data_IF_243755299735
#
_entry.id   IF_243755299735
#
_cell.length_a   1.000
_cell.length_b   1.000
_cell.length_c   1.000
_cell.angle_alpha   90.00
_cell.angle_beta   90.00
_cell.angle_gamma   90.00
#
_symmetry.space_group_name_H-M   'P 1'
#
loop_
_entity.id
_entity.type
_entity.pdbx_description
1 polymer ?
#
# COMPACT_ATOMS: atom_id res chain seq x y z
N UNK A 1 -8.53 -6.95 41.69
CA UNK A 1 -7.75 -7.36 40.64
C UNK A 1 -8.40 -8.57 40.20
N UNK A 2 -8.90 -8.90 38.89
CA UNK A 2 -8.45 -10.37 38.38
C UNK A 2 -7.73 -10.57 38.14
N UNK A 3 -6.88 -11.65 38.84
CA UNK A 3 -5.59 -12.46 38.13
C UNK A 3 -6.30 -13.40 37.19
N UNK A 4 -5.86 -13.09 35.94
CA UNK A 4 -5.95 -13.87 34.78
C UNK A 4 -5.27 -14.90 34.96
N UNK A 5 -5.69 -15.88 35.09
CA UNK A 5 -4.56 -17.35 34.71
C UNK A 5 -3.56 -17.29 33.95
N UNK A 6 -2.46 -17.50 34.05
CA UNK A 6 -1.34 -17.61 32.79
C UNK A 6 -1.66 -19.00 31.60
N UNK A 7 -2.62 -18.10 31.07
CA UNK A 7 -3.02 -19.06 29.94
C UNK A 7 -2.44 -18.95 28.65
N UNK A 8 -1.90 -19.58 28.31
CA UNK A 8 -1.51 -19.33 26.65
C UNK A 8 -2.09 -18.66 25.51
N UNK A 9 -1.66 -17.28 25.52
CA UNK A 9 -1.98 -16.30 24.50
C UNK A 9 -0.87 -16.60 23.38
N UNK A 10 -1.76 -17.09 22.31
CA UNK A 10 -1.64 -17.18 20.65
C UNK A 10 -1.85 -15.52 20.06
N UNK A 11 -0.66 -14.86 19.05
CA UNK A 11 -1.11 -13.85 18.45
C UNK A 11 -1.80 -14.55 16.58
N UNK A 12 -2.04 -14.00 16.78
CA UNK A 12 -2.85 -14.05 14.98
C UNK A 12 -2.51 -12.93 14.72
N UNK A 13 -2.13 -12.54 13.30
CA UNK A 13 -2.07 -11.48 12.57
C UNK A 13 -3.29 -11.24 11.63
N UNK A 14 -3.29 -9.96 11.27
CA UNK A 14 -4.19 -9.05 10.29
C UNK A 14 -4.05 -9.98 8.96
N UNK A 15 -5.09 -10.92 8.13
CA UNK A 15 -4.35 -11.51 7.01
C UNK A 15 -5.09 -10.76 5.71
N UNK A 16 -4.52 -11.32 4.64
CA UNK A 16 -5.43 -11.33 3.10
C UNK A 16 -5.48 -12.62 2.67
N UNK A 17 -6.29 -12.93 1.53
CA UNK A 17 -6.24 -14.15 0.66
C UNK A 17 -5.39 -13.75 -0.27
N UNK A 18 -4.04 -14.47 -0.08
CA UNK A 18 -2.92 -14.37 -0.75
C UNK A 18 -2.57 -14.91 -2.04
N UNK A 19 -3.22 -15.74 -2.65
CA UNK A 19 -4.21 -16.18 -4.07
C UNK A 19 -4.76 -15.38 -4.87
N UNK A 20 -5.81 -14.09 -4.08
CA UNK A 20 -6.46 -13.60 -4.66
C UNK A 20 -5.86 -12.23 -5.33
N UNK A 21 -4.92 -11.92 -3.91
CA UNK A 21 -3.89 -10.87 -4.64
C UNK A 21 -2.61 -11.04 -5.04
N UNK A 22 -2.58 -12.10 -5.77
CA UNK A 22 -1.30 -12.32 -6.07
C UNK A 22 -1.37 -11.42 -7.47
N UNK A 23 0.02 -11.07 -8.01
CA UNK A 23 -0.06 -10.28 -8.91
C UNK A 23 -0.37 -11.10 -10.13
N UNK A 24 -0.78 -10.55 -11.26
CA UNK A 24 -1.21 -11.16 -12.30
C UNK A 24 -0.48 -10.29 -13.54
N UNK A 25 0.10 -10.66 -14.83
CA UNK A 25 0.46 -9.94 -15.92
C UNK A 25 -0.48 -9.19 -16.51
N UNK A 26 -1.39 -10.19 -16.79
CA UNK A 26 -2.45 -9.62 -17.88
C UNK A 26 -3.60 -9.20 -16.94
N UNK A 27 -3.81 -8.73 -16.06
CA UNK A 27 -4.56 -7.69 -15.53
C UNK A 27 -3.83 -6.57 -15.58
N UNK A 28 -2.69 -6.83 -15.21
CA UNK A 28 -1.72 -5.39 -15.17
C UNK A 28 -2.07 -4.96 -16.50
N UNK A 29 -1.38 -5.32 -17.77
CA UNK A 29 -1.95 -5.21 -19.13
C UNK A 29 -2.97 -4.33 -19.20
N UNK A 30 -4.17 -4.76 -19.09
CA UNK A 30 -5.37 -5.00 -19.33
C UNK A 30 -5.78 -3.77 -18.45
N UNK A 31 -5.74 -3.41 -17.54
CA UNK A 31 -5.87 -2.63 -16.30
C UNK A 31 -5.08 -1.12 -16.89
N UNK A 32 -4.20 -1.08 -17.16
CA UNK A 32 -3.09 -0.11 -17.86
C UNK A 32 -3.43 0.50 -19.09
N UNK A 33 -4.32 -0.68 -20.21
CA UNK A 33 -4.92 -0.37 -21.46
C UNK A 33 -6.09 0.39 -20.92
N UNK A 34 -7.19 0.33 -20.28
CA UNK A 34 -8.23 0.61 -19.95
C UNK A 34 -7.73 1.89 -19.68
N UNK A 35 -6.94 2.43 -18.86
CA UNK A 35 -6.73 3.82 -18.00
C UNK A 35 -5.97 4.53 -18.74
N UNK A 36 -5.27 3.93 -19.87
CA UNK A 36 -4.30 4.98 -20.87
C UNK A 36 -3.27 4.95 -19.85
N UNK A 37 -2.28 4.12 -19.48
CA UNK A 37 -1.41 4.29 -18.11
C UNK A 37 -0.36 3.19 -19.00
N UNK A 38 0.04 2.77 -20.68
CA UNK A 38 0.77 1.62 -20.75
C UNK A 38 2.13 2.66 -20.43
N UNK A 39 2.29 3.91 -20.51
CA UNK A 39 3.67 4.69 -20.69
C UNK A 39 3.61 5.37 -19.84
N UNK A 40 3.16 5.60 -18.80
CA UNK A 40 2.70 6.16 -16.90
C UNK A 40 3.73 5.08 -16.03
N UNK A 41 4.57 6.19 -15.31
CA UNK A 41 4.86 5.65 -14.25
C UNK A 41 3.62 5.98 -13.01
N UNK A 42 2.74 5.02 -12.27
CA UNK A 42 1.77 5.48 -11.93
C UNK A 42 1.33 5.06 -10.31
N UNK A 43 1.83 5.71 -9.40
CA UNK A 43 2.17 6.09 -7.91
C UNK A 43 0.32 6.33 -7.16
N UNK A 44 0.37 4.65 -6.66
CA UNK A 44 -0.96 4.30 -6.09
C UNK A 44 -1.26 4.94 -4.76
N UNK A 45 -2.29 4.80 -4.21
CA UNK A 45 -3.18 5.33 -2.82
C UNK A 45 -4.37 4.90 -2.58
N UNK A 46 -4.27 4.05 -1.38
CA UNK A 46 -5.99 3.70 -1.38
C UNK A 46 -6.20 3.77 0.08
N UNK A 47 -6.85 4.67 0.38
CA UNK A 47 -7.49 4.51 1.96
C UNK A 47 -8.40 5.63 2.04
N UNK A 48 -8.95 6.24 3.13
CA UNK A 48 -9.88 7.29 3.88
C UNK A 48 -8.54 8.91 3.59
N UNK A 49 -9.56 9.58 3.06
CA UNK A 49 -8.78 11.19 3.21
C UNK A 49 -8.86 11.83 4.28
N UNK A 50 -8.19 11.39 5.03
CA UNK A 50 -8.46 11.85 6.76
C UNK A 50 -6.74 12.30 7.19
N UNK A 51 -6.63 12.97 8.13
CA UNK A 51 -5.52 13.67 8.75
C UNK A 51 -4.58 11.83 9.08
N UNK A 52 -5.18 11.04 10.03
CA UNK A 52 -4.15 9.74 9.78
C UNK A 52 -3.27 9.34 8.70
N UNK A 53 -4.37 9.55 7.66
CA UNK A 53 -3.88 8.60 6.41
C UNK A 53 -2.97 10.09 5.28
N UNK A 54 -2.64 10.86 6.41
CA UNK A 54 -1.54 11.88 5.58
C UNK A 54 -1.84 12.36 4.25
N UNK A 55 -3.00 12.58 3.48
CA UNK A 55 -2.67 12.11 1.91
C UNK A 55 -2.22 13.94 1.31
N UNK A 56 -2.48 14.77 1.98
CA UNK A 56 -1.78 16.20 2.28
C UNK A 56 -0.15 15.84 1.73
N UNK A 57 0.25 15.47 2.82
CA UNK A 57 1.78 14.96 2.19
C UNK A 57 1.81 13.77 1.04
N UNK A 58 1.02 12.87 0.89
CA UNK A 58 1.44 12.60 -0.24
C UNK A 58 1.16 13.25 -1.59
N UNK A 59 0.89 14.25 -1.57
CA UNK A 59 0.17 14.93 -2.68
C UNK A 59 1.38 15.93 -2.57
N UNK A 60 2.34 16.61 -1.82
CA UNK A 60 3.34 16.88 -1.77
C UNK A 60 4.69 16.61 -2.07
N UNK A 61 4.84 14.92 -1.79
CA UNK A 61 5.69 13.94 -2.19
C UNK A 61 5.52 14.06 -3.44
N UNK A 62 4.18 13.89 -4.41
CA UNK A 62 3.89 13.26 -5.59
C UNK A 62 4.56 14.76 -6.07
N UNK A 63 4.07 16.18 -5.68
CA UNK A 63 4.53 17.01 -6.42
C UNK A 63 5.95 17.27 -6.74
N UNK A 64 6.98 16.53 -5.63
CA UNK A 64 8.30 16.09 -5.99
C UNK A 64 9.01 15.59 -7.13
N UNK A 65 8.22 14.44 -6.87
CA UNK A 65 8.04 13.44 -7.59
C UNK A 65 8.16 13.63 -9.34
N UNK A 66 6.94 14.28 -9.49
CA UNK A 66 6.07 15.11 -10.83
C UNK A 66 7.00 16.25 -11.50
N UNK A 67 8.07 16.30 -10.64
CA UNK A 67 9.48 17.45 -11.36
C UNK A 67 10.28 16.13 -11.57
N UNK A 68 11.28 15.07 -11.69
CA UNK A 68 11.50 14.09 -11.55
C UNK A 68 11.26 13.58 -12.96
N UNK A 69 9.98 12.83 -12.08
CA UNK A 69 9.63 11.97 -13.62
C UNK A 69 8.16 12.69 -14.48
N UNK A 70 8.56 13.10 -15.68
CA UNK A 70 7.73 13.64 -16.68
C UNK A 70 6.37 12.74 -16.96
N UNK A 71 6.76 11.52 -17.17
CA UNK A 71 5.19 10.76 -17.49
C UNK A 71 4.68 9.94 -15.74
N UNK A 72 5.10 10.41 -14.87
CA UNK A 72 4.92 9.91 -13.60
C UNK A 72 2.85 10.74 -13.25
N UNK A 73 1.81 9.77 -12.53
CA UNK A 73 1.00 9.95 -12.37
C UNK A 73 0.36 9.51 -11.08
N UNK A 74 -0.58 10.14 -10.17
CA UNK A 74 -0.86 10.12 -8.75
C UNK A 74 -2.58 9.81 -9.07
N UNK A 75 -2.50 7.85 -8.23
CA UNK A 75 -3.97 7.95 -8.70
C UNK A 75 -4.38 7.43 -6.97
N UNK A 76 -5.53 8.12 -6.88
CA UNK A 76 -5.77 8.11 -5.12
C UNK A 76 -7.52 7.67 -5.14
N UNK A 77 -7.71 6.54 -4.18
CA UNK A 77 -8.78 5.70 -4.31
C UNK A 77 -9.29 5.89 -3.03
N UNK A 78 -10.29 6.56 -2.88
CA UNK A 78 -10.81 6.63 -1.43
C UNK A 78 -12.24 8.07 -1.31
N UNK A 79 -12.41 8.43 -0.12
CA UNK A 79 -12.76 9.59 0.23
C UNK A 79 -12.49 10.22 1.52
N UNK A 80 -13.33 11.12 1.89
CA UNK A 80 -12.95 11.49 3.33
C UNK A 80 -12.99 13.33 3.41
N UNK A 81 -12.81 13.81 4.44
CA UNK A 81 -12.53 15.03 4.68
C UNK A 81 -12.16 15.79 4.20
N UNK A 82 -10.79 15.74 3.63
CA UNK A 82 -9.35 16.39 3.38
C UNK A 82 -9.68 16.35 1.93
N UNK A 83 -10.92 15.71 0.83
CA UNK A 83 -10.82 15.93 0.01
C UNK A 83 -10.68 17.32 -0.72
N UNK A 84 -11.75 18.36 -0.48
CA UNK A 84 -11.51 19.47 -0.95
C UNK A 84 -10.05 20.19 -0.25
N UNK A 85 -8.97 20.54 0.51
CA UNK A 85 -8.09 20.53 0.92
C UNK A 85 -7.21 19.72 -0.25
N UNK A 86 -7.03 18.72 -0.53
CA UNK A 86 -6.33 17.61 -1.19
C UNK A 86 -6.46 18.71 -3.01
N UNK A 87 -7.91 18.67 -3.45
CA UNK A 87 -7.89 19.80 -4.54
C UNK A 87 -7.01 21.22 -4.38
N UNK A 88 -7.34 21.97 -3.79
CA UNK A 88 -6.98 23.20 -3.61
C UNK A 88 -5.36 22.82 -3.76
N UNK A 89 -4.72 21.76 -3.11
CA UNK A 89 -3.30 21.89 -2.79
C UNK A 89 -2.81 21.39 -4.27
N UNK A 90 -3.22 20.51 -5.25
CA UNK A 90 -3.71 19.64 -6.40
C UNK A 90 -3.41 20.95 -7.51
N UNK A 91 -4.24 21.92 -7.60
CA UNK A 91 -4.27 22.81 -7.69
C UNK A 91 -3.32 23.76 -8.01
N UNK A 92 -3.00 24.12 -6.50
CA UNK A 92 -1.86 24.92 -6.35
C UNK A 92 -0.74 24.72 -6.71
N UNK A 93 -0.40 23.42 -6.97
CA UNK A 93 0.82 22.52 -7.52
C UNK A 93 0.55 23.02 -9.37
N UNK A 94 -0.42 22.93 -9.88
CA UNK A 94 -0.96 23.17 -11.33
C UNK A 94 -0.05 20.97 -11.87
N UNK A 95 -0.83 20.14 -11.02
CA UNK A 95 -0.78 19.17 -11.28
C UNK A 95 -1.77 18.22 -11.70
N UNK A 96 -3.30 18.75 -11.96
CA UNK A 96 -4.53 18.66 -11.87
C UNK A 96 -4.67 17.21 -13.04
N UNK A 97 -3.93 17.52 -14.20
CA UNK A 97 -3.75 16.18 -15.01
C UNK A 97 -2.95 15.18 -14.77
N UNK A 98 -2.08 15.31 -13.53
CA UNK A 98 -1.59 13.97 -13.19
C UNK A 98 -1.44 13.45 -11.76
N UNK A 99 -2.81 14.01 -11.27
CA UNK A 99 -3.92 13.19 -10.02
C UNK A 99 -4.71 12.72 -10.88
N UNK A 100 -5.17 11.62 -10.42
CA UNK A 100 -6.45 10.90 -10.64
C UNK A 100 -7.07 10.41 -9.20
N UNK A 101 -8.37 11.44 -8.88
CA UNK A 101 -9.34 11.11 -7.74
C UNK A 101 -9.93 9.90 -8.57
N UNK A 102 -10.44 8.61 -7.91
CA UNK A 102 -10.91 7.64 -8.68
C UNK A 102 -12.33 7.03 -7.66
N UNK A 103 -12.20 8.37 -6.55
CA UNK A 103 -13.64 8.02 -5.36
C UNK A 103 -13.36 6.51 -4.97
N UNK A 104 -14.50 6.18 -4.11
CA UNK A 104 -14.78 4.30 -3.96
C UNK A 104 -14.90 3.72 -4.91
N UNK A 105 -14.08 2.62 -5.15
CA UNK A 105 -13.46 1.57 -6.10
C UNK A 105 -14.38 -0.08 -5.10
N UNK A 106 -14.58 -0.97 -5.53
CA UNK A 106 -14.94 -2.06 -4.83
C UNK A 106 -13.54 -3.11 -6.43
N UNK A 107 -12.96 -2.94 -7.28
CA UNK A 107 -12.09 -3.16 -8.16
C UNK A 107 -10.90 -3.23 -7.64
N UNK A 108 -10.49 -2.72 -6.91
CA UNK A 108 -9.22 -2.64 -5.44
C UNK A 108 -7.91 -3.58 -6.25
N UNK A 109 -8.35 -4.73 -6.58
CA UNK A 109 -7.25 -5.90 -7.62
C UNK A 109 -6.78 -5.14 -8.34
N UNK A 110 -7.59 -4.49 -9.28
CA UNK A 110 -6.97 -4.20 -10.67
C UNK A 110 -5.93 -3.29 -10.60
N UNK A 111 -6.43 -2.29 -10.04
CA UNK A 111 -5.45 -0.94 -8.92
C UNK A 111 -3.85 -1.41 -8.48
N UNK A 112 -3.95 -2.35 -7.41
CA UNK A 112 -2.59 -2.76 -6.96
C UNK A 112 -1.86 -3.63 -8.08
N UNK A 113 -2.53 -4.61 -9.56
CA UNK A 113 -1.65 -4.75 -10.49
C UNK A 113 -0.97 -3.84 -11.47
N UNK A 114 -2.05 -2.33 -11.79
CA UNK A 114 -1.97 -1.40 -12.89
C UNK A 114 -0.49 -0.66 -12.38
N UNK A 115 -0.57 -0.12 -10.67
CA UNK A 115 0.59 0.74 -9.74
C UNK A 115 1.39 0.49 -10.02
N UNK A 116 3.34 0.83 -10.06
CA UNK A 116 4.27 0.83 -10.07
C UNK A 116 4.63 0.90 -8.77
N UNK A 117 4.00 1.52 -7.79
CA UNK A 117 4.52 1.84 -6.64
C UNK A 117 3.47 2.28 -5.44
N UNK A 118 2.74 1.74 -4.02
CA UNK A 118 2.36 2.23 -3.62
C UNK A 118 3.03 3.14 -2.11
N UNK A 119 2.15 4.50 -1.81
CA UNK A 119 2.44 5.49 -0.95
C UNK A 119 1.23 5.37 0.31
N UNK A 120 1.64 5.48 1.22
CA UNK A 120 1.02 5.47 2.34
C UNK A 120 1.88 5.99 4.05
N UNK A 121 1.80 7.72 3.40
CA UNK A 121 2.65 8.64 4.66
C UNK A 121 2.03 8.59 5.75
N UNK A 122 1.30 7.53 6.30
CA UNK A 122 0.67 7.58 7.46
C UNK A 122 0.73 8.50 8.47
N UNK A 123 0.14 8.78 9.74
CA UNK A 123 0.93 9.48 11.09
C UNK A 123 0.93 8.31 11.77
N UNK A 124 0.32 6.98 11.83
CA UNK A 124 -0.22 5.98 12.81
C UNK A 124 -0.48 4.81 12.00
N UNK A 125 -0.55 3.89 11.96
CA UNK A 125 -1.04 3.07 11.51
C UNK A 125 -0.65 1.76 12.65
N UNK A 126 -1.97 0.66 12.91
CA UNK A 126 -1.27 -0.54 13.60
C UNK A 126 -0.82 -1.61 12.54
N UNK A 127 -2.31 -2.14 11.76
CA UNK A 127 -1.60 -3.11 10.76
C UNK A 127 -2.76 -3.32 9.33
N UNK A 128 -2.23 -1.76 8.73
CA UNK A 128 -2.64 -1.15 7.26
C UNK A 128 -2.98 -2.50 5.96
N UNK A 129 -4.13 -3.48 6.02
CA UNK A 129 -4.48 -4.61 5.11
C UNK A 129 -3.66 -3.70 3.70
N UNK A 130 -4.02 -2.71 3.51
CA UNK A 130 -4.07 -2.44 1.80
C UNK A 130 -2.01 -2.64 1.50
N UNK A 131 -1.46 -2.49 2.63
CA UNK A 131 -0.04 -2.30 2.64
C UNK A 131 0.63 -3.81 2.53
N UNK A 132 -0.21 -4.70 2.83
CA UNK A 132 -0.12 -6.81 3.04
C UNK A 132 -0.39 -6.57 1.21
N UNK A 133 -1.47 -6.46 0.51
CA UNK A 133 -2.25 -6.43 -0.53
C UNK A 133 -1.43 -5.92 -1.15
N UNK A 134 -0.60 -4.47 -1.36
CA UNK A 134 -0.13 -4.08 -2.30
C UNK A 134 1.40 -5.09 -2.05
N UNK A 135 2.08 -5.50 -1.12
CA UNK A 135 3.62 -6.91 -1.19
C UNK A 135 2.94 -7.56 -1.97
N UNK A 136 1.99 -8.24 -1.55
CA UNK A 136 1.45 -9.54 -2.52
C UNK A 136 1.24 -9.54 -3.81
N UNK A 137 0.92 -8.38 -4.20
CA UNK A 137 0.70 -8.10 -5.64
C UNK A 137 2.15 -7.34 -6.56
N UNK A 138 3.20 -7.94 -5.55
CA UNK A 138 4.63 -7.34 -6.01
C UNK A 138 5.06 -5.73 -6.11
N UNK A 139 3.79 -5.07 -4.96
CA UNK A 139 4.14 -3.65 -5.16
C UNK A 139 4.93 -3.01 -4.52
N UNK A 140 5.80 -2.54 -4.56
CA UNK A 140 7.11 -1.61 -3.82
C UNK A 140 5.94 -0.97 -3.11
N UNK A 141 6.33 -0.70 -1.69
CA UNK A 141 5.19 0.05 -0.96
C UNK A 141 6.07 1.09 0.36
N UNK A 142 6.04 2.51 0.32
CA UNK A 142 6.75 3.51 1.16
C UNK A 142 5.44 3.68 2.25
N UNK A 143 5.88 2.93 3.19
CA UNK A 143 5.54 3.64 4.64
C UNK A 143 6.09 4.49 5.05
N UNK A 144 5.44 5.35 5.93
CA UNK A 144 6.32 6.28 7.24
C UNK A 144 7.04 5.40 8.03
N UNK A 145 7.82 6.08 8.89
CA UNK A 145 8.43 4.95 10.09
C UNK A 145 7.26 4.90 11.28
N UNK A 146 5.95 5.87 11.24
CA UNK A 146 5.26 6.02 12.46
C UNK A 146 4.16 4.54 12.04
N UNK A 147 4.25 3.75 11.22
CA UNK A 147 3.73 2.76 10.63
C UNK A 147 4.22 1.44 11.38
N UNK A 148 3.84 0.35 11.70
CA UNK A 148 4.66 -0.49 12.47
C UNK A 148 4.69 -1.59 11.36
N UNK A 149 6.73 -1.54 11.81
CA UNK A 149 7.37 -2.81 10.75
C UNK A 149 6.72 -4.35 11.07
N UNK A 150 5.80 -4.64 12.14
CA UNK A 150 4.88 -5.92 11.95
C UNK A 150 4.31 -5.89 10.40
N UNK A 151 3.97 -5.12 9.82
CA UNK A 151 3.44 -4.62 8.53
C UNK A 151 4.21 -5.21 7.32
N UNK A 152 5.59 -5.63 7.47
CA UNK A 152 6.60 -6.24 6.62
C UNK A 152 6.30 -7.87 6.33
N UNK A 153 5.63 -7.87 4.62
CA UNK A 153 5.03 -9.10 4.73
C UNK A 153 6.26 -9.30 3.34
N UNK A 154 7.28 -8.69 2.76
CA UNK A 154 8.38 -8.65 1.92
C UNK A 154 9.32 -7.72 1.84
N UNK A 155 10.60 -7.79 1.43
CA UNK A 155 11.12 -6.69 1.04
C UNK A 155 10.96 -6.00 0.25
N UNK A 156 9.21 -5.34 0.04
CA UNK A 156 9.14 -4.66 -0.86
C UNK A 156 8.86 -3.69 -0.01
N UNK A 157 8.54 -3.51 1.35
CA UNK A 157 8.20 -2.65 2.63
C UNK A 157 9.62 -1.96 2.71
N UNK A 158 9.42 -0.23 2.26
CA UNK A 158 10.36 0.87 2.28
C UNK A 158 9.49 1.61 3.37
N UNK A 159 10.45 2.00 4.74
CA UNK A 159 10.10 2.84 6.30
C UNK A 159 11.11 4.52 5.51
N UNK A 160 10.13 5.53 5.41
CA UNK A 160 10.82 6.61 5.53
C UNK A 160 10.55 7.36 6.17
N UNK A 161 10.55 8.27 7.16
CA UNK A 161 10.64 9.16 7.99
C UNK A 161 9.81 10.21 7.62
N UNK A 162 8.78 10.71 7.99
CA UNK A 162 8.10 12.13 7.96
C UNK A 162 8.49 13.12 8.48
N UNK A 163 9.59 13.34 9.36
CA UNK A 163 10.46 14.09 9.60
C UNK A 163 11.60 14.99 8.51
N UNK A 164 11.89 14.51 7.57
CA UNK A 164 12.20 14.60 6.03
C UNK A 164 11.54 15.08 5.37
N UNK A 165 12.12 15.78 4.27
CA UNK A 165 11.44 16.82 3.20
C UNK A 165 10.26 15.95 2.73
N UNK A 166 9.20 16.10 1.34
CA UNK A 166 8.86 16.12 0.31
C UNK A 166 9.81 15.24 -0.53
N UNK A 167 10.59 16.42 -0.69
CA UNK A 167 11.22 15.90 -1.87
C UNK A 167 12.65 14.75 -1.72
N UNK A 168 13.08 14.56 -0.39
CA UNK A 168 13.70 13.22 -0.11
C UNK A 168 12.82 12.23 0.04
N UNK A 169 11.81 11.85 0.34
CA UNK A 169 11.02 11.05 -0.22
C UNK A 169 10.81 10.76 -1.25
N UNK A 170 10.92 11.78 -2.37
CA UNK A 170 10.42 11.47 -3.89
C UNK A 170 11.66 10.76 -4.47
N UNK A 171 13.15 11.56 -3.49
CA UNK A 171 14.09 10.93 -4.65
C UNK A 171 14.20 9.13 -4.11
N UNK A 172 13.95 9.26 -2.77
CA UNK A 172 14.39 7.69 -2.24
C UNK A 172 13.01 6.76 -3.46
N UNK A 173 11.45 7.19 -3.61
CA UNK A 173 10.32 6.46 -4.39
C UNK A 173 11.58 6.51 -5.71
N UNK A 174 11.49 7.30 -6.24
CA UNK A 174 11.66 7.38 -7.75
C UNK A 174 12.90 6.46 -8.31
N UNK A 175 14.10 6.22 -6.98
CA UNK A 175 15.20 5.43 -6.86
C UNK A 175 14.73 4.27 -6.99
N UNK A 176 14.38 3.83 -6.25
CA UNK A 176 13.41 2.52 -6.15
C UNK A 176 12.81 1.53 -7.19
N UNK A 177 11.81 2.50 -7.80
CA UNK A 177 11.12 2.11 -8.56
C UNK A 177 11.99 1.98 -10.09
N UNK A 178 13.29 3.05 -10.60
CA UNK A 178 13.92 2.81 -11.24
C UNK A 178 14.26 1.56 -11.75
N UNK A 179 14.93 0.77 -9.97
CA UNK A 179 15.78 -0.66 -9.79
C UNK A 179 15.12 -1.83 -9.98
N UNK A 180 13.78 -1.40 -9.75
CA UNK A 180 12.17 -2.38 -9.37
C UNK A 180 11.38 -2.86 -10.36
N UNK A 181 11.36 -2.05 -11.24
CA UNK A 181 9.63 -2.15 -12.12
C UNK A 181 10.01 -3.30 -13.18
N UNK A 182 11.18 -3.22 -13.78
CA UNK A 182 11.51 -4.45 -14.76
C UNK A 182 11.50 -5.54 -14.33
N UNK A 183 11.54 -6.11 -12.73
CA UNK A 183 11.15 -7.22 -12.02
C UNK A 183 9.93 -7.83 -11.28
N UNK A 184 9.08 -6.90 -11.65
CA UNK A 184 8.06 -7.37 -11.16
C UNK A 184 7.05 -8.81 -11.16
N UNK A 185 7.08 -9.26 -10.19
CA UNK A 185 6.51 -10.93 -9.65
C UNK A 185 5.34 -10.65 -8.76
N UNK A 186 4.82 -11.95 -8.81
CA UNK A 186 4.05 -12.17 -7.31
C UNK A 186 4.75 -12.39 -5.80
N UNK A 187 4.25 -12.00 -5.10
CA UNK A 187 5.25 -12.21 -3.52
C UNK A 187 4.07 -12.76 -3.07
N UNK A 188 2.87 -14.00 -3.16
CA UNK A 188 1.90 -14.65 -2.64
C UNK A 188 2.37 -15.53 -1.54
N UNK A 189 3.98 -15.95 -2.24
CA UNK A 189 4.21 -17.45 -1.14
C UNK A 189 5.20 -16.56 -0.53
N UNK A 190 6.14 -15.61 -0.38
CA UNK A 190 6.72 -15.00 0.51
C UNK A 190 5.19 -14.47 1.60
N UNK A 191 4.23 -13.85 1.63
CA UNK A 191 2.92 -13.27 1.99
C UNK A 191 2.40 -14.48 2.77
N UNK A 192 2.41 -16.00 2.32
CA UNK A 192 2.03 -16.87 3.20
C UNK A 192 3.11 -17.26 4.08
N UNK A 193 4.46 -17.33 3.63
CA UNK A 193 5.27 -17.80 4.89
C UNK A 193 5.04 -16.65 5.99
N UNK A 194 5.69 -15.40 5.69
CA UNK A 194 5.29 -14.62 6.68
C UNK A 194 4.11 -14.89 7.40
N UNK A 195 2.99 -15.41 7.38
CA UNK A 195 1.87 -15.26 8.68
C UNK A 195 0.65 -14.67 7.91
N UNK A 196 0.52 -13.77 6.95
CA UNK A 196 -0.43 -13.23 6.26
C UNK A 196 -1.32 -13.74 5.51
N UNK A 197 -1.57 -15.38 5.15
CA UNK A 197 -1.99 -15.63 4.66
C UNK A 197 -3.52 -16.32 5.35
N UNK A 198 -4.71 -15.77 5.05
CA UNK A 198 -6.05 -16.11 5.85
C UNK A 198 -6.08 -17.45 5.80
N UNK A 199 -5.83 -18.21 4.62
CA UNK A 199 -6.00 -20.25 4.68
C UNK A 199 -5.12 -20.53 6.12
N UNK A 200 -4.22 -20.25 5.72
CA UNK A 200 -3.33 -20.50 6.69
C UNK A 200 -3.15 -20.45 8.12
N UNK A 201 -3.66 -19.03 8.63
CA UNK A 201 -3.86 -18.18 9.67
C UNK A 201 -5.16 -18.97 10.44
N UNK A 202 -6.13 -19.49 9.37
CA UNK A 202 -7.25 -20.04 9.86
C UNK A 202 -7.21 -21.50 10.21
N UNK A 203 -6.42 -22.68 9.53
CA UNK A 203 -6.07 -23.82 10.28
C UNK A 203 -5.26 -23.58 11.24
N UNK A 204 -4.02 -22.33 11.34
CA UNK A 204 -3.54 -22.73 12.90
C UNK A 204 -4.55 -21.74 13.90
N UNK A 205 -5.46 -21.22 13.53
CA UNK A 205 -5.93 -20.97 14.52
C UNK A 205 -6.93 -22.15 15.16
N UNK A 206 -7.76 -22.68 14.32
CA UNK A 206 -8.27 -24.43 14.46
C UNK A 206 -7.74 -25.01 15.24
N UNK A 207 -6.19 -25.46 14.59
CA UNK A 207 -5.50 -26.10 15.60
C UNK A 207 -4.93 -25.73 16.87
N UNK A 208 -5.10 -24.16 17.63
CA UNK A 208 -4.88 -23.61 18.40
C UNK A 208 -6.09 -24.47 19.24
N UNK A 209 -7.07 -24.48 18.86
CA UNK A 209 -8.48 -24.53 19.82
C UNK A 209 -8.85 -26.25 19.84
N UNK A 210 -8.23 -26.54 19.11
CA UNK A 210 -8.14 -27.99 18.95
C UNK A 210 -7.53 -28.32 20.37
N UNK A 211 -5.87 -27.91 20.00
CA UNK A 211 -5.01 -28.52 21.10
C UNK A 211 -5.34 -28.32 23.06
N UNK A 212 -6.78 -26.97 22.95
CA UNK A 212 -6.77 -27.18 24.44
C UNK A 212 -7.87 -27.62 24.79
N UNK A 213 -9.10 -28.30 23.74
CA UNK A 213 -10.00 -29.11 23.95
C UNK A 213 -9.85 -30.23 24.48
N UNK A 214 -8.95 -30.72 23.67
CA UNK A 214 -8.04 -32.34 23.86
C UNK A 214 -7.52 -32.25 25.41
#
# INVERSE_FOLDING_TARGET
>A
KKTYDKGEVSIFKTVIDADVNAFDDKLRESARENFGWENKVVYGFIGRYVPQKNPLFLIDTFNEIAKIQENAVLVMIGFGELENEMCNRIKEYAITDRVMNLGRRDDIKQFYNAFDAFLLPSLYEGMPVVGIEAQCAGLPIFFSKNVTEETTASELAHYIGLEVSPSVWADKIVKVIEDYTPKRRSYAEEVKKNGFDSKSEALRMQNFYFSKIS
#
